data_IF_977432645824
#
_entry.id   IF_977432645824
#
_cell.length_a   1.000
_cell.length_b   1.000
_cell.length_c   1.000
_cell.angle_alpha   90.00
_cell.angle_beta   90.00
_cell.angle_gamma   90.00
#
_symmetry.space_group_name_H-M   'P 1'
#
loop_
_entity.id
_entity.type
_entity.pdbx_description
1 polymer ?
#
# COMPACT_ATOMS: atom_id res chain seq x y z
N UNK A 1 -4.60 -26.07 2.23
CA UNK A 1 -3.57 -25.52 1.77
C UNK A 1 -3.13 -24.36 2.49
N UNK A 2 -1.97 -24.36 3.07
CA UNK A 2 -1.32 -23.09 4.05
C UNK A 2 -1.35 -21.94 3.36
N UNK A 3 -2.13 -21.29 3.53
CA UNK A 3 -2.09 -20.08 2.93
C UNK A 3 -0.62 -19.11 3.05
N UNK A 4 0.49 -18.45 2.92
CA UNK A 4 1.45 -17.71 3.04
C UNK A 4 1.02 -16.19 3.00
N UNK A 5 0.83 -15.56 4.00
CA UNK A 5 0.76 -14.17 3.95
C UNK A 5 1.60 -12.99 4.33
N UNK A 6 2.23 -12.68 3.12
CA UNK A 6 3.15 -11.55 3.54
C UNK A 6 3.09 -10.54 3.70
N UNK A 7 2.92 -9.74 5.22
CA UNK A 7 3.42 -8.00 5.54
C UNK A 7 4.47 -7.48 5.34
N UNK A 8 4.97 -6.81 4.30
CA UNK A 8 5.91 -5.70 4.56
C UNK A 8 5.83 -4.88 5.30
N UNK A 9 7.43 -4.90 6.44
CA UNK A 9 7.31 -4.35 7.12
C UNK A 9 7.94 -2.37 6.84
N UNK A 10 6.82 -1.75 6.64
CA UNK A 10 6.64 -0.56 5.74
C UNK A 10 5.97 0.76 6.48
N UNK A 11 5.38 0.48 7.74
CA UNK A 11 4.53 1.44 8.12
C UNK A 11 5.39 1.56 10.14
N UNK A 12 5.73 2.97 9.94
CA UNK A 12 6.33 3.01 11.38
C UNK A 12 5.24 3.75 12.36
N UNK A 13 5.60 3.14 13.26
CA UNK A 13 4.43 3.39 14.25
C UNK A 13 5.25 5.00 15.61
N UNK A 14 4.62 6.03 15.55
CA UNK A 14 5.10 7.08 16.37
C UNK A 14 4.31 6.90 17.41
N UNK A 15 4.56 7.13 18.71
CA UNK A 15 3.78 7.52 20.00
C UNK A 15 4.13 7.93 20.99
N UNK A 16 3.14 8.89 21.67
CA UNK A 16 3.60 9.40 22.69
C UNK A 16 2.24 9.56 23.82
N UNK A 17 3.26 9.08 25.38
CA UNK A 17 2.08 8.49 26.64
C UNK A 17 2.55 9.29 27.36
N UNK A 18 1.54 9.94 28.51
CA UNK A 18 1.86 9.69 29.97
C UNK A 18 3.00 8.89 30.49
N UNK A 19 3.64 9.61 31.89
CA UNK A 19 4.56 8.89 32.05
C UNK A 19 3.80 7.68 33.02
N UNK A 20 4.32 6.36 33.21
CA UNK A 20 3.63 5.33 33.77
C UNK A 20 2.50 5.11 33.27
N UNK A 21 2.44 5.05 32.00
CA UNK A 21 0.98 4.16 31.67
C UNK A 21 1.27 3.00 31.79
N UNK A 22 0.17 2.09 32.12
CA UNK A 22 0.30 0.84 32.14
C UNK A 22 -0.76 0.03 31.25
N UNK A 23 -1.83 0.93 30.71
CA UNK A 23 -3.11 -0.07 30.56
C UNK A 23 -2.74 -0.34 28.73
N UNK A 24 -1.77 -1.22 28.88
CA UNK A 24 -1.37 -2.06 27.26
C UNK A 24 -2.92 -2.31 26.82
N UNK A 25 -3.88 -2.76 27.25
CA UNK A 25 -5.28 -3.28 26.82
C UNK A 25 -5.92 -2.42 25.64
N UNK A 26 -5.97 -0.92 26.33
CA UNK A 26 -6.56 0.36 25.73
C UNK A 26 -5.46 0.58 24.56
N UNK A 27 -4.27 0.56 24.68
CA UNK A 27 -3.30 0.98 23.16
C UNK A 27 -3.60 -0.02 22.50
N UNK A 28 -3.16 -1.26 22.55
CA UNK A 28 -3.67 -2.10 21.34
C UNK A 28 -5.08 -2.54 21.15
N UNK A 29 -6.29 -1.76 21.63
CA UNK A 29 -7.06 -1.86 21.31
C UNK A 29 -7.61 -0.75 19.97
N UNK A 30 -7.30 0.04 20.72
CA UNK A 30 -6.96 1.80 19.75
C UNK A 30 -5.83 1.09 18.32
N UNK A 31 -5.26 0.91 18.26
CA UNK A 31 -4.21 -0.08 17.34
C UNK A 31 -5.09 -0.73 16.28
N UNK A 32 -5.65 -1.99 16.84
CA UNK A 32 -6.54 -2.69 16.37
C UNK A 32 -8.06 -2.00 15.50
N UNK A 33 -8.61 -1.39 16.47
CA UNK A 33 -9.78 -0.39 15.49
C UNK A 33 -8.81 0.33 14.64
N UNK A 34 -7.52 1.01 14.52
CA UNK A 34 -6.89 2.01 13.63
C UNK A 34 -6.40 1.16 12.40
N UNK A 35 -6.60 0.02 12.71
CA UNK A 35 -6.16 -0.76 11.78
C UNK A 35 -7.27 -1.69 10.78
N UNK A 36 -8.06 -2.12 11.35
CA UNK A 36 -9.30 -2.08 10.41
C UNK A 36 -9.71 -1.15 9.59
N UNK A 37 -9.58 0.45 10.24
CA UNK A 37 -10.33 1.85 9.46
C UNK A 37 -9.47 1.70 8.76
N UNK A 38 -8.12 2.30 9.00
CA UNK A 38 -7.15 2.61 7.73
C UNK A 38 -6.72 1.24 6.71
N UNK A 39 -7.33 -0.12 7.17
CA UNK A 39 -6.91 -1.26 6.51
C UNK A 39 -5.34 -1.24 6.09
N UNK A 40 -4.78 -1.66 7.15
CA UNK A 40 -3.35 -2.15 7.74
C UNK A 40 -3.72 -3.18 8.44
N UNK A 41 -2.01 -4.28 8.29
CA UNK A 41 -1.72 -5.02 9.47
C UNK A 41 -0.79 -4.98 10.25
N UNK A 42 -0.92 -5.03 11.31
CA UNK A 42 -0.21 -4.36 12.57
C UNK A 42 1.32 -5.11 12.58
N UNK A 43 1.31 -6.28 11.52
CA UNK A 43 2.71 -6.70 11.34
C UNK A 43 3.06 -6.00 10.69
N UNK A 44 2.62 -5.22 9.58
CA UNK A 44 3.49 -4.26 8.68
C UNK A 44 4.49 -3.10 9.74
N UNK A 45 3.76 -3.15 10.68
CA UNK A 45 4.84 -2.03 11.59
C UNK A 45 6.23 -2.31 11.57
N UNK A 46 7.42 -1.14 10.91
CA UNK A 46 8.26 -1.80 11.21
C UNK A 46 9.41 -1.60 12.33
N UNK A 47 8.78 -0.17 13.03
CA UNK A 47 9.68 0.20 14.37
C UNK A 47 8.16 0.71 14.81
N UNK A 48 8.08 0.96 16.64
CA UNK A 48 7.55 1.99 17.51
C UNK A 48 9.06 2.69 17.45
N UNK A 49 8.06 4.03 17.65
CA UNK A 49 8.95 5.59 17.83
C UNK A 49 8.26 6.50 19.01
N UNK A 50 8.98 6.76 19.72
CA UNK A 50 8.92 7.91 20.82
C UNK A 50 10.08 9.25 21.08
N UNK A 51 9.80 9.81 21.94
CA UNK A 51 10.97 10.79 22.06
C UNK A 51 11.87 10.34 23.48
N UNK A 52 13.33 10.50 23.42
CA UNK A 52 14.15 10.16 24.61
C UNK A 52 13.37 10.17 25.89
N UNK A 53 12.59 10.97 26.58
CA UNK A 53 12.41 10.97 27.54
C UNK A 53 11.16 10.04 28.51
N UNK A 54 11.02 9.26 26.90
CA UNK A 54 10.35 8.10 26.76
C UNK A 54 11.02 6.79 26.55
N UNK A 55 12.29 6.74 26.47
CA UNK A 55 12.92 5.65 26.40
C UNK A 55 13.15 4.55 27.56
N UNK A 56 13.16 4.68 28.46
CA UNK A 56 12.79 3.77 29.55
C UNK A 56 10.94 3.37 30.48
N UNK A 57 10.44 4.16 29.32
CA UNK A 57 9.05 3.78 29.26
C UNK A 57 8.67 2.35 28.62
N UNK A 58 8.18 1.41 29.90
CA UNK A 58 7.92 0.04 29.99
C UNK A 58 6.80 -0.51 28.98
N UNK A 59 5.82 0.35 28.87
CA UNK A 59 5.13 0.00 28.31
C UNK A 59 5.30 0.12 26.59
N UNK A 60 6.45 0.65 26.37
CA UNK A 60 6.59 1.29 24.98
C UNK A 60 7.22 0.33 24.31
N UNK A 61 8.34 -0.30 25.34
CA UNK A 61 9.52 -1.43 25.35
C UNK A 61 8.50 -2.62 25.14
N UNK A 62 7.38 -3.15 25.88
CA UNK A 62 6.55 -3.94 26.01
C UNK A 62 5.67 -4.18 24.60
N UNK A 63 5.36 -3.03 23.95
CA UNK A 63 4.47 -2.76 23.13
C UNK A 63 5.39 -3.38 21.80
N UNK A 64 6.36 -2.68 21.45
CA UNK A 64 7.39 -3.12 20.66
C UNK A 64 7.78 -3.96 20.82
N UNK A 65 8.43 -5.03 21.67
CA UNK A 65 8.95 -6.06 21.29
C UNK A 65 8.03 -7.28 21.72
N UNK A 66 6.81 -7.28 22.57
CA UNK A 66 6.12 -8.47 22.72
C UNK A 66 5.14 -8.52 21.82
N UNK A 67 4.24 -7.83 21.40
CA UNK A 67 3.14 -7.40 20.71
C UNK A 67 3.30 -6.91 19.17
N UNK A 68 4.52 -6.20 18.91
CA UNK A 68 4.43 -5.68 17.56
C UNK A 68 5.76 -5.99 16.95
N UNK A 69 6.56 -7.00 17.96
CA UNK A 69 7.60 -7.38 17.28
C UNK A 69 8.71 -6.75 16.81
N UNK A 70 8.87 -5.37 16.86
CA UNK A 70 9.44 -4.46 16.35
C UNK A 70 10.37 -3.78 17.03
N UNK A 71 11.60 -3.45 16.40
CA UNK A 71 12.28 -2.25 17.37
C UNK A 71 11.70 -1.01 17.91
N UNK A 72 12.13 -0.49 19.13
CA UNK A 72 11.84 0.18 19.59
C UNK A 72 12.92 1.45 19.63
N UNK A 73 12.54 2.64 18.80
CA UNK A 73 13.45 3.84 18.29
C UNK A 73 13.37 4.72 19.15
N UNK A 74 14.18 5.97 19.64
CA UNK A 74 13.67 7.30 20.45
C UNK A 74 14.89 8.38 19.83
N UNK A 75 14.13 9.42 19.78
CA UNK A 75 14.74 10.84 19.25
C UNK A 75 14.45 12.31 20.00
N UNK A 76 16.03 12.59 20.22
CA UNK A 76 15.67 13.89 20.71
C UNK A 76 14.82 14.57 20.17
N UNK A 77 14.51 15.43 21.65
CA UNK A 77 13.35 16.42 21.49
C UNK A 77 13.41 17.50 20.31
N UNK A 78 14.71 18.11 20.08
CA UNK A 78 15.40 19.21 19.18
C UNK A 78 15.20 18.37 17.96
N UNK A 79 15.28 17.13 17.62
CA UNK A 79 15.44 16.67 16.18
C UNK A 79 13.70 16.81 15.62
N UNK A 80 12.84 16.19 16.85
CA UNK A 80 11.75 15.40 16.69
C UNK A 80 10.80 17.25 16.33
N UNK A 81 11.15 18.44 16.87
CA UNK A 81 11.02 19.72 16.76
C UNK A 81 11.00 20.43 15.19
N UNK A 82 12.21 19.87 14.61
CA UNK A 82 12.51 20.39 13.18
C UNK A 82 11.79 19.68 12.07
N UNK A 83 10.54 18.02 12.53
CA UNK A 83 9.79 17.80 11.52
C UNK A 83 8.47 18.38 11.38
N UNK A 84 8.41 18.67 10.40
CA UNK A 84 7.50 19.35 10.12
C UNK A 84 5.71 18.17 10.20
N UNK A 85 5.19 19.12 10.81
CA UNK A 85 3.50 17.99 11.16
C UNK A 85 3.20 18.58 11.11
N UNK A 86 1.75 18.00 10.59
CA UNK A 86 0.71 18.41 10.32
C UNK A 86 -0.57 19.28 11.75
N UNK A 87 -0.53 18.77 12.96
CA UNK A 87 -0.81 18.98 13.87
C UNK A 87 -0.31 19.21 15.35
N UNK A 88 0.06 20.77 14.86
CA UNK A 88 1.32 20.63 16.13
C UNK A 88 0.17 21.01 17.66
N UNK A 89 1.13 20.65 18.49
CA UNK A 89 0.08 21.25 19.88
C UNK A 89 1.60 22.29 20.45
N UNK A 90 0.71 22.72 21.48
CA UNK A 90 1.86 24.22 21.83
C UNK A 90 1.88 23.45 23.30
N UNK A 91 0.64 22.53 24.28
CA UNK A 91 0.94 22.21 25.57
C UNK A 91 1.87 20.99 25.09
N UNK A 92 1.82 20.12 24.22
CA UNK A 92 3.12 19.09 24.26
C UNK A 92 4.16 20.07 23.88
N UNK A 93 4.56 20.54 23.17
CA UNK A 93 5.56 21.72 22.97
C UNK A 93 5.79 21.94 24.45
N UNK A 94 5.63 22.69 25.17
CA UNK A 94 5.85 22.98 26.45
C UNK A 94 6.50 21.96 27.72
N UNK A 95 5.80 20.77 27.10
CA UNK A 95 6.21 19.80 28.37
C UNK A 95 7.10 18.85 27.73
N UNK A 96 7.45 18.59 26.15
CA UNK A 96 8.48 17.91 25.48
C UNK A 96 9.61 18.58 25.07
N UNK A 97 9.14 20.25 24.88
CA UNK A 97 10.11 20.74 23.74
C UNK A 97 9.88 20.50 22.12
N UNK A 98 9.13 19.74 21.50
CA UNK A 98 8.41 19.18 20.38
C UNK A 98 6.92 19.50 20.23
N UNK A 99 6.14 19.88 19.17
CA UNK A 99 5.06 20.61 18.78
C UNK A 99 4.27 19.17 18.50
N UNK A 100 4.63 17.84 18.16
CA UNK A 100 3.73 16.59 18.19
C UNK A 100 4.64 15.47 18.37
N UNK A 101 4.76 14.47 19.56
CA UNK A 101 5.96 13.58 19.65
C UNK A 101 5.66 12.62 18.55
N UNK A 102 4.25 12.03 18.57
CA UNK A 102 3.62 11.11 17.70
C UNK A 102 3.84 10.88 16.75
N UNK A 103 3.57 12.52 15.93
CA UNK A 103 3.51 12.23 14.37
C UNK A 103 5.23 12.71 13.52
N UNK A 104 5.53 13.64 14.59
CA UNK A 104 7.22 13.82 14.42
C UNK A 104 8.02 12.02 14.36
N UNK A 105 8.08 11.80 15.32
CA UNK A 105 8.69 10.42 15.22
C UNK A 105 8.03 9.62 14.12
N UNK A 106 7.35 9.38 14.10
CA UNK A 106 6.68 7.94 12.97
C UNK A 106 7.10 9.20 11.74
N UNK A 107 7.12 9.93 11.09
CA UNK A 107 7.34 10.63 9.89
C UNK A 107 9.41 10.32 9.80
N UNK A 108 10.07 10.67 11.23
CA UNK A 108 11.36 10.56 11.36
C UNK A 108 12.11 9.22 11.26
N UNK A 109 11.10 8.42 11.51
CA UNK A 109 11.20 7.06 11.64
C UNK A 109 10.95 6.40 10.20
N UNK A 110 9.69 6.73 9.32
CA UNK A 110 9.62 6.53 7.77
C UNK A 110 10.69 7.49 7.00
N UNK A 111 11.71 7.95 7.55
CA UNK A 111 12.93 8.63 6.52
C UNK A 111 12.33 9.78 5.66
N UNK A 112 11.24 10.68 6.17
CA UNK A 112 10.18 11.61 6.04
C UNK A 112 9.15 11.49 5.22
N UNK A 113 8.79 9.95 5.12
CA UNK A 113 7.70 9.49 4.15
C UNK A 113 6.00 9.83 5.02
N UNK A 114 5.27 10.14 4.61
CA UNK A 114 4.10 10.76 4.58
C UNK A 114 3.19 10.31 5.42
N UNK A 115 2.11 10.81 6.42
CA UNK A 115 1.12 10.05 7.22
C UNK A 115 0.59 9.12 6.72
N UNK A 116 0.09 8.05 7.23
CA UNK A 116 -0.85 7.34 6.74
C UNK A 116 -1.92 7.44 7.74
N UNK A 117 -1.80 7.63 9.09
CA UNK A 117 -2.80 8.13 10.03
C UNK A 117 -2.21 9.44 10.62
N UNK A 118 -2.85 10.42 10.64
CA UNK A 118 -2.50 11.47 11.49
C UNK A 118 -2.63 11.00 13.34
N UNK A 119 -2.21 12.38 13.71
CA UNK A 119 -2.14 12.10 15.30
C UNK A 119 -3.68 11.99 15.95
N UNK A 120 -3.78 10.53 16.50
CA UNK A 120 -4.58 10.25 17.43
C UNK A 120 -4.38 9.91 18.80
N UNK A 121 -5.97 10.39 19.24
CA UNK A 121 -5.80 10.08 21.17
C UNK A 121 -6.48 8.98 21.16
N UNK A 122 -5.72 8.52 22.01
CA UNK A 122 -6.46 7.56 22.52
C UNK A 122 -7.50 7.57 23.57
N UNK A 123 -8.08 6.50 23.40
CA UNK A 123 -9.56 6.54 24.26
C UNK A 123 -9.38 7.00 25.21
N UNK A 124 -8.60 6.74 26.43
CA UNK A 124 -8.45 7.01 27.64
C UNK A 124 -7.36 8.77 27.86
N UNK A 125 -7.06 8.93 27.26
CA UNK A 125 -6.57 10.28 26.63
C UNK A 125 -5.22 10.44 27.11
N UNK A 126 -4.51 9.29 27.85
CA UNK A 126 -3.24 9.30 28.24
C UNK A 126 -2.09 9.00 27.10
N UNK A 127 -2.50 8.72 26.06
CA UNK A 127 -1.31 8.17 24.88
C UNK A 127 -1.99 8.86 23.54
N UNK A 128 -1.10 8.88 22.68
CA UNK A 128 -1.16 9.84 21.37
C UNK A 128 -0.07 9.21 20.39
N UNK A 129 -1.29 8.46 19.32
CA UNK A 129 -0.05 8.23 18.19
C UNK A 129 -0.19 8.02 16.88
N UNK A 130 0.35 8.08 15.57
CA UNK A 130 0.48 8.42 14.62
C UNK A 130 1.20 7.33 13.56
N UNK A 131 0.84 7.03 12.52
CA UNK A 131 1.19 6.13 11.46
C UNK A 131 1.82 6.52 10.16
N UNK A 132 3.61 6.78 9.88
CA UNK A 132 4.15 6.79 8.83
C UNK A 132 4.21 5.72 8.16
N UNK A 133 4.43 5.90 6.16
CA UNK A 133 4.58 4.45 5.28
C UNK A 133 6.01 5.00 5.38
N UNK A 134 6.95 4.30 4.96
CA UNK A 134 8.73 4.10 4.46
C UNK A 134 8.48 5.22 3.38
N UNK A 135 9.18 6.41 3.40
CA UNK A 135 9.55 6.85 1.96
C UNK A 135 9.93 6.01 0.93
N UNK A 136 10.90 5.00 1.17
CA UNK A 136 11.61 3.86 0.14
C UNK A 136 10.34 3.01 -0.59
N UNK A 137 9.20 2.80 0.31
CA UNK A 137 8.14 1.79 -0.10
C UNK A 137 7.24 2.87 -0.85
N UNK A 138 7.10 3.96 -0.94
CA UNK A 138 6.30 4.84 -1.70
C UNK A 138 7.09 5.03 -3.21
N UNK A 139 8.65 5.17 -3.19
CA UNK A 139 9.29 5.71 -3.68
C UNK A 139 9.51 4.38 -5.12
N UNK A 140 9.30 2.91 -4.25
CA UNK A 140 9.17 1.78 -4.97
C UNK A 140 7.76 1.94 -6.34
N UNK A 141 7.01 2.15 -5.46
CA UNK A 141 5.60 2.78 -5.99
C UNK A 141 5.78 3.85 -7.33
N UNK A 142 6.17 5.17 -6.97
CA UNK A 142 6.76 6.24 -7.71
C UNK A 142 7.44 5.63 -8.77
N UNK A 143 8.43 4.77 -8.60
CA UNK A 143 9.75 4.20 -9.70
C UNK A 143 9.01 3.06 -10.63
N UNK A 144 7.89 2.24 -9.65
CA UNK A 144 7.62 1.49 -10.84
C UNK A 144 6.71 2.26 -11.80
N UNK A 145 6.10 3.14 -11.36
CA UNK A 145 5.29 4.19 -11.83
C UNK A 145 6.32 4.96 -13.30
N UNK A 146 7.23 5.56 -11.95
CA UNK A 146 8.45 5.94 -13.32
C UNK A 146 9.23 5.30 -14.37
N UNK A 147 9.24 4.30 -13.86
CA UNK A 147 10.09 3.39 -14.93
C UNK A 147 9.10 2.98 -15.79
N UNK A 148 8.17 2.81 -15.82
CA UNK A 148 6.97 3.00 -17.01
C UNK A 148 7.22 4.02 -18.01
N UNK A 149 7.84 5.08 -17.18
CA UNK A 149 7.95 6.29 -17.94
C UNK A 149 9.74 6.42 -19.00
N UNK A 150 10.74 5.56 -18.72
CA UNK A 150 11.79 5.53 -19.21
C UNK A 150 12.03 4.25 -19.75
N UNK A 151 11.04 3.99 -21.19
CA UNK A 151 11.53 3.38 -22.00
C UNK A 151 10.93 1.55 -22.16
N UNK A 152 10.38 1.66 -20.47
CA UNK A 152 9.82 0.08 -20.69
C UNK A 152 8.42 0.48 -20.30
N UNK A 153 7.35 -0.50 -21.12
CA UNK A 153 6.14 -0.80 -20.49
C UNK A 153 5.83 -0.98 -19.16
N UNK A 154 4.24 -0.99 -18.89
CA UNK A 154 3.69 -1.38 -17.61
C UNK A 154 2.25 -2.31 -17.70
N UNK A 155 2.46 -4.17 -17.18
CA UNK A 155 1.22 -4.60 -17.57
C UNK A 155 0.33 -4.34 -16.48
N UNK A 156 -0.61 -4.29 -16.31
CA UNK A 156 -1.42 -4.72 -15.03
C UNK A 156 -2.49 -5.92 -15.27
N UNK A 157 -2.95 -6.87 -14.55
CA UNK A 157 -3.43 -8.02 -14.35
C UNK A 157 -5.04 -7.66 -14.03
N UNK A 158 -6.25 -7.35 -14.37
CA UNK A 158 -7.04 -6.93 -14.13
C UNK A 158 -8.00 -8.00 -13.88
N UNK A 159 -9.05 -7.77 -13.13
CA UNK A 159 -9.87 -8.53 -12.71
C UNK A 159 -11.29 -7.91 -12.76
N UNK A 160 -12.25 -8.54 -14.19
CA UNK A 160 -13.57 -8.21 -13.91
C UNK A 160 -14.60 -7.94 -13.21
N UNK A 161 -14.38 -8.99 -12.34
CA UNK A 161 -15.67 -9.37 -11.40
C UNK A 161 -16.17 -10.14 -12.29
N UNK A 162 -17.87 -10.19 -12.26
CA UNK A 162 -18.62 -11.47 -12.46
C UNK A 162 -19.28 -11.09 -13.79
N UNK A 163 -19.11 -10.00 -14.63
CA UNK A 163 -19.22 -9.47 -15.14
C UNK A 163 -19.98 -7.85 -15.76
N UNK A 164 -20.30 -7.72 -14.45
CA UNK A 164 -21.46 -6.26 -14.85
C UNK A 164 -20.44 -5.06 -14.35
N UNK A 165 -20.23 -4.15 -15.63
CA UNK A 165 -19.59 -3.22 -15.31
C UNK A 165 -19.65 -1.78 -14.15
N UNK A 166 -20.73 -2.32 -13.06
CA UNK A 166 -21.10 -1.67 -12.05
C UNK A 166 -20.25 -2.26 -11.13
N UNK A 167 -19.71 -4.31 -11.31
CA UNK A 167 -18.89 -4.63 -10.41
C UNK A 167 -17.80 -4.56 -10.49
N UNK A 168 -17.12 -3.61 -11.57
CA UNK A 168 -15.77 -3.78 -11.30
C UNK A 168 -14.83 -2.85 -10.35
N UNK A 169 -13.85 -3.26 -9.64
CA UNK A 169 -13.45 -2.40 -8.64
C UNK A 169 -13.13 -0.51 -9.20
N UNK A 170 -12.90 -0.16 -8.54
CA UNK A 170 -12.93 1.52 -8.41
C UNK A 170 -11.40 1.54 -9.48
N UNK A 171 -9.92 0.62 -8.97
CA UNK A 171 -9.06 0.35 -9.04
C UNK A 171 -8.72 -0.17 -10.70
N UNK A 172 -9.80 -1.24 -10.90
CA UNK A 172 -9.62 -1.40 -12.33
C UNK A 172 -10.40 -0.48 -13.48
N UNK A 173 -11.04 -0.11 -13.04
CA UNK A 173 -11.77 1.01 -13.60
C UNK A 173 -10.40 1.82 -14.21
N UNK A 174 -9.58 2.69 -13.04
CA UNK A 174 -8.78 3.53 -13.26
C UNK A 174 -8.30 2.84 -14.60
N UNK A 175 -7.57 1.40 -14.41
CA UNK A 175 -6.69 0.89 -15.21
C UNK A 175 -7.01 0.69 -16.29
N UNK A 176 -8.46 0.58 -16.87
CA UNK A 176 -8.65 0.30 -18.44
C UNK A 176 -8.94 1.70 -18.54
N UNK A 177 -9.43 3.14 -17.90
CA UNK A 177 -9.33 4.27 -18.52
C UNK A 177 -8.12 4.73 -18.78
N UNK A 178 -6.65 4.33 -18.00
CA UNK A 178 -5.46 4.64 -18.57
C UNK A 178 -4.77 3.70 -19.82
N UNK A 179 -5.29 2.82 -20.12
CA UNK A 179 -4.24 1.66 -20.82
C UNK A 179 -4.40 2.11 -21.55
N UNK A 180 -3.25 2.26 -22.88
CA UNK A 180 -2.95 2.22 -24.23
C UNK A 180 -2.89 0.51 -25.25
N UNK A 181 -3.36 -0.51 -24.31
CA UNK A 181 -3.81 -1.99 -24.43
C UNK A 181 -4.38 -2.18 -23.83
N UNK A 182 -6.12 -2.99 -24.28
CA UNK A 182 -6.62 -3.22 -22.96
C UNK A 182 -6.77 -4.72 -23.87
N UNK A 183 -6.45 -5.70 -23.48
CA UNK A 183 -6.72 -7.12 -24.02
C UNK A 183 -7.24 -8.24 -22.92
N UNK A 184 -8.88 -8.19 -23.44
CA UNK A 184 -9.98 -8.79 -22.54
C UNK A 184 -10.56 -10.35 -22.87
N UNK A 185 -11.06 -11.04 -22.18
CA UNK A 185 -10.74 -12.55 -22.03
C UNK A 185 -12.25 -12.78 -23.20
N UNK A 186 -12.29 -12.77 -24.39
CA UNK A 186 -13.42 -11.98 -25.42
C UNK A 186 -14.80 -13.72 -25.10
N UNK A 187 -14.79 -14.24 -24.10
CA UNK A 187 -15.81 -14.99 -24.18
C UNK A 187 -16.59 -15.19 -22.59
N UNK A 188 -15.59 -14.43 -22.12
CA UNK A 188 -16.04 -14.47 -20.56
C UNK A 188 -15.93 -13.20 -19.79
N UNK A 189 -15.44 -11.79 -20.63
CA UNK A 189 -15.80 -10.33 -20.62
C UNK A 189 -16.45 -10.02 -21.53
N UNK A 190 -17.55 -9.15 -20.89
CA UNK A 190 -18.19 -8.02 -21.58
C UNK A 190 -17.27 -6.82 -21.67
N UNK A 191 -17.69 -7.22 -23.34
CA UNK A 191 -17.08 -5.22 -24.35
C UNK A 191 -17.59 -4.28 -23.54
N UNK A 192 -18.56 -4.06 -23.03
CA UNK A 192 -18.88 -3.16 -22.41
C UNK A 192 -17.66 -2.59 -21.08
N UNK A 193 -16.75 -3.79 -20.62
CA UNK A 193 -16.27 -2.99 -19.55
C UNK A 193 -14.80 -2.45 -20.16
N UNK A 194 -15.41 -2.40 -21.62
CA UNK A 194 -14.07 -1.18 -22.17
C UNK A 194 -14.25 -0.02 -23.28
N UNK A 195 -15.79 0.10 -22.40
CA UNK A 195 -16.02 1.22 -23.11
C UNK A 195 -15.60 2.67 -22.26
N UNK A 196 -14.87 2.24 -20.94
CA UNK A 196 -14.41 3.31 -20.21
C UNK A 196 -13.10 3.88 -20.67
N UNK A 197 -12.54 3.13 -21.93
CA UNK A 197 -10.91 3.12 -22.23
C UNK A 197 -11.04 4.61 -23.12
N UNK A 198 -9.72 5.41 -22.51
CA UNK A 198 -9.46 6.42 -23.32
C UNK A 198 -9.40 6.43 -25.38
N UNK A 199 -9.61 7.84 -25.08
CA UNK A 199 -9.34 7.55 -26.93
C UNK A 199 -8.16 7.44 -27.51
N UNK A 200 -8.21 6.48 -28.70
CA UNK A 200 -6.44 6.02 -28.93
C UNK A 200 -6.43 4.54 -28.48
N UNK A 201 -6.86 4.27 -27.40
CA UNK A 201 -6.88 2.69 -26.59
C UNK A 201 -6.96 1.08 -27.95
N UNK A 202 -5.96 0.65 -27.49
CA UNK A 202 -6.36 -0.68 -28.63
C UNK A 202 -6.52 -1.31 -27.71
N UNK A 203 -7.95 -2.08 -28.29
CA UNK A 203 -9.12 -2.79 -27.30
C UNK A 203 -9.03 -4.18 -28.17
N UNK A 204 -8.47 -5.22 -27.85
CA UNK A 204 -8.70 -7.13 -28.46
C UNK A 204 -9.40 -8.16 -27.68
N UNK A 205 -9.62 -8.44 -28.25
CA UNK A 205 -10.14 -10.22 -27.56
C UNK A 205 -8.90 -10.97 -27.49
N UNK A 206 -8.61 -11.79 -26.42
CA UNK A 206 -8.27 -12.86 -26.77
C UNK A 206 -8.62 -13.91 -27.89
N UNK A 207 -9.68 -14.44 -27.44
CA UNK A 207 -10.97 -15.60 -28.19
C UNK A 207 -10.01 -15.94 -29.06
N UNK A 208 -10.19 -15.40 -30.21
CA UNK A 208 -9.40 -16.01 -31.75
C UNK A 208 -7.71 -16.00 -31.33
N UNK A 209 -6.91 -15.87 -29.88
CA UNK A 209 -5.50 -15.31 -30.08
C UNK A 209 -4.81 -16.49 -29.30
N UNK A 210 -3.99 -17.22 -30.02
CA UNK A 210 -3.23 -18.44 -28.98
C UNK A 210 -2.33 -17.74 -28.02
N UNK A 211 -1.56 -17.91 -26.68
CA UNK A 211 -1.24 -18.07 -26.02
C UNK A 211 0.47 -16.94 -26.64
N UNK A 212 1.23 -17.31 -27.31
CA UNK A 212 2.24 -17.13 -28.26
C UNK A 212 1.68 -15.19 -28.83
N UNK A 213 0.40 -15.32 -30.00
CA UNK A 213 -0.32 -14.23 -30.05
C UNK A 213 -0.24 -13.08 -29.26
N UNK A 214 -0.94 -13.70 -27.79
CA UNK A 214 -1.21 -12.50 -26.78
C UNK A 214 0.35 -11.96 -26.21
N UNK A 215 1.18 -13.05 -26.33
CA UNK A 215 2.66 -12.20 -25.75
C UNK A 215 3.02 -11.59 -26.43
N UNK A 216 3.08 -12.03 -27.84
CA UNK A 216 3.97 -10.88 -29.10
C UNK A 216 2.87 -9.77 -28.91
N UNK A 217 1.57 -9.56 -28.69
CA UNK A 217 1.00 -8.17 -28.69
C UNK A 217 1.37 -7.44 -27.38
N UNK A 218 1.00 -8.40 -26.76
CA UNK A 218 1.69 -7.51 -25.30
C UNK A 218 3.34 -6.95 -25.00
N UNK A 219 4.23 -7.74 -25.40
CA UNK A 219 5.29 -6.97 -25.90
C UNK A 219 5.89 -6.73 -26.89
N UNK A 220 4.93 -6.51 -27.76
CA UNK A 220 5.14 -5.32 -29.02
C UNK A 220 4.54 -4.00 -28.29
N UNK A 221 3.85 -3.74 -27.41
CA UNK A 221 2.98 -2.35 -26.58
C UNK A 221 4.37 -2.59 -25.13
N UNK A 222 4.46 -3.25 -24.71
CA UNK A 222 5.85 -3.27 -23.49
C UNK A 222 6.85 -2.48 -24.49
N UNK A 223 7.70 -2.68 -25.45
CA UNK A 223 8.87 -2.48 -25.62
C UNK A 223 8.82 -1.16 -26.30
N UNK A 224 7.42 -0.51 -26.46
CA UNK A 224 7.32 0.83 -26.95
C UNK A 224 6.73 1.76 -25.47
N UNK A 225 6.48 1.51 -24.23
CA UNK A 225 6.52 2.44 -22.67
C UNK A 225 5.30 2.14 -22.63
N UNK A 226 4.08 1.70 -23.28
CA UNK A 226 2.78 1.44 -23.08
C UNK A 226 2.27 1.18 -21.95
N UNK A 227 1.26 1.61 -21.31
CA UNK A 227 0.26 0.68 -20.21
C UNK A 227 -0.41 -0.49 -21.14
N UNK A 228 -0.61 -1.10 -20.47
CA UNK A 228 -1.30 -2.60 -20.83
C UNK A 228 -2.11 -3.24 -19.97
N UNK A 229 -3.18 -3.11 -20.28
CA UNK A 229 -4.06 -4.15 -19.17
C UNK A 229 -4.74 -5.65 -19.84
N UNK A 230 -4.05 -6.41 -19.33
CA UNK A 230 -5.05 -7.78 -19.54
C UNK A 230 -5.85 -8.17 -18.43
N UNK A 231 -7.56 -7.79 -18.81
CA UNK A 231 -8.51 -8.04 -17.87
C UNK A 231 -9.43 -9.58 -18.40
N UNK A 232 -9.10 -10.37 -17.25
CA UNK A 232 -9.60 -11.16 -16.79
C UNK A 232 -11.13 -11.39 -16.24
N UNK A 233 -11.94 -12.51 -16.20
CA UNK A 233 -13.07 -12.61 -15.99
C UNK A 233 -12.57 -12.95 -13.92
N UNK A 234 -13.82 -12.75 -13.00
CA UNK A 234 -13.74 -12.73 -11.56
C UNK A 234 -12.72 -11.87 -10.66
N UNK A 235 -11.71 -13.02 -10.04
CA UNK A 235 -10.41 -12.39 -9.43
C UNK A 235 -9.30 -12.93 -10.57
N UNK A 236 -8.57 -12.75 -11.08
CA UNK A 236 -7.24 -13.25 -11.72
C UNK A 236 -6.49 -14.69 -10.93
N UNK A 237 -6.57 -13.91 -9.59
CA UNK A 237 -5.96 -14.86 -8.53
C UNK A 237 -6.48 -16.33 -8.06
N UNK A 238 -8.02 -16.54 -8.11
CA UNK A 238 -8.67 -17.44 -7.83
C UNK A 238 -8.99 -18.46 -8.76
N UNK A 239 -9.16 -18.02 -10.35
CA UNK A 239 -9.43 -19.10 -11.06
C UNK A 239 -8.89 -18.65 -12.45
N UNK A 240 -7.64 -17.90 -12.45
CA UNK A 240 -7.03 -17.21 -13.64
C UNK A 240 -6.14 -18.08 -13.95
N UNK A 241 -5.25 -18.31 -15.46
CA UNK A 241 -4.55 -19.14 -15.55
C UNK A 241 -3.50 -18.24 -16.08
N UNK A 242 -2.91 -17.15 -14.71
CA UNK A 242 -1.83 -15.99 -14.66
C UNK A 242 -1.08 -16.45 -14.53
N UNK A 243 -0.72 -17.64 -13.99
CA UNK A 243 0.84 -18.26 -13.73
C UNK A 243 2.07 -18.52 -15.01
N UNK A 244 1.11 -18.62 -16.35
CA UNK A 244 1.87 -19.16 -17.48
C UNK A 244 1.90 -17.34 -17.91
N UNK A 245 1.03 -16.80 -17.50
CA UNK A 245 1.39 -15.18 -18.10
C UNK A 245 2.21 -14.77 -17.31
N UNK A 246 2.49 -14.64 -15.89
CA UNK A 246 3.22 -14.38 -14.85
C UNK A 246 4.59 -14.75 -14.98
N UNK A 247 4.77 -15.97 -15.38
CA UNK A 247 6.10 -17.02 -15.73
C UNK A 247 6.94 -16.55 -17.04
N UNK A 248 6.20 -15.97 -17.97
CA UNK A 248 6.40 -15.14 -19.11
C UNK A 248 6.85 -13.58 -18.81
N UNK A 249 6.33 -13.50 -17.78
CA UNK A 249 6.50 -11.38 -17.92
C UNK A 249 7.90 -11.55 -17.17
N UNK A 250 8.01 -12.58 -16.17
CA UNK A 250 9.31 -12.91 -15.00
C UNK A 250 10.42 -13.22 -15.93
N UNK A 251 9.99 -14.06 -17.17
CA UNK A 251 11.41 -14.47 -17.81
C UNK A 251 11.63 -13.79 -18.91
N UNK A 252 10.94 -12.61 -19.06
CA UNK A 252 11.06 -11.14 -20.00
C UNK A 252 11.57 -10.43 -19.45
N UNK A 253 12.01 -10.29 -18.06
CA UNK A 253 11.59 -8.81 -17.15
C UNK A 253 10.90 -7.68 -17.48
N UNK A 254 9.46 -8.34 -17.61
CA UNK A 254 8.45 -7.02 -17.78
C UNK A 254 8.18 -6.95 -16.48
N UNK A 255 7.57 -5.25 -16.06
CA UNK A 255 7.09 -5.14 -14.80
C UNK A 255 5.53 -5.55 -15.17
N UNK A 256 5.11 -6.35 -14.11
CA UNK A 256 3.57 -6.44 -14.02
C UNK A 256 3.08 -6.16 -12.56
N UNK A 257 1.53 -5.69 -12.85
CA UNK A 257 0.87 -6.08 -11.17
C UNK A 257 -0.42 -6.28 -11.24
N UNK A 258 -1.34 -7.33 -10.14
CA UNK A 258 -2.31 -7.35 -10.37
C UNK A 258 -3.25 -6.59 -9.38
N UNK A 259 -4.41 -6.69 -10.28
CA UNK A 259 -5.69 -5.60 -9.57
C UNK A 259 -6.83 -6.77 -9.71
N UNK A 260 -6.99 -7.08 -8.28
CA UNK A 260 -8.30 -8.06 -7.96
C UNK A 260 -9.39 -7.35 -8.30
N UNK A 261 -10.09 -8.62 -8.68
CA UNK A 261 -11.41 -8.28 -9.08
C UNK A 261 -12.00 -8.78 -7.77
N UNK A 262 -13.79 -8.62 -7.83
CA UNK A 262 -14.64 -9.32 -7.43
C UNK A 262 -15.06 -10.63 -7.82
N UNK A 263 -14.72 -11.68 -6.87
CA UNK A 263 -15.27 -13.60 -7.69
C UNK A 263 -16.71 -13.79 -6.90
N UNK A 264 -17.44 -14.29 -8.07
CA UNK A 264 -18.73 -14.69 -7.75
C UNK A 264 -18.54 -16.16 -6.99
#
# INVERSE_FOLDING_TARGET
IPCLSFFPKVLHLGIGCKKGLTDMKSVLTDLYICSIFYRFNLKSIANVSSIDLKKEEPILKELADTYLRSPFKTYPAEVLDKVPVPHPSSTVKKATGSGSVAEAAAILSAEGGPLLVGKQKGQTKDFTYAIAISKSAIQDEEDSQQKGKQGHGHIEIVGAGPGDPELISIRGRRMLENADLILYAGSLVPKELTLCAKKGSTIRSSADMNLEEQFALIKKFYDKGKFIVRLHTGDPCIYGAIQEQMAFFDRYGMSYHITPGISS
#
